data_IF_948722552404
#
_entry.id   IF_948722552404
#
_cell.length_a   1.000
_cell.length_b   1.000
_cell.length_c   1.000
_cell.angle_alpha   90.00
_cell.angle_beta   90.00
_cell.angle_gamma   90.00
#
_symmetry.space_group_name_H-M   'P 1'
#
loop_
_entity.id
_entity.type
_entity.pdbx_description
1 polymer ?
#
# COMPACT_ATOMS: atom_id res chain seq x y z
N UNK A 1 -41.11 -48.26 -13.43
CA UNK A 1 -40.05 -48.04 -12.93
C UNK A 1 -39.13 -48.05 -11.52
N UNK A 2 -37.90 -48.93 -11.42
CA UNK A 2 -37.36 -49.16 -10.47
C UNK A 2 -36.45 -48.21 -9.44
N UNK A 3 -37.06 -48.91 -8.11
CA UNK A 3 -36.77 -47.70 -7.34
C UNK A 3 -34.96 -46.92 -7.33
N UNK A 4 -34.62 -47.84 -7.90
CA UNK A 4 -33.04 -47.86 -8.26
C UNK A 4 -32.65 -46.17 -8.83
N UNK A 5 -33.47 -46.21 -9.77
CA UNK A 5 -33.48 -44.90 -10.80
C UNK A 5 -33.97 -43.76 -10.10
N UNK A 6 -35.21 -43.74 -9.17
CA UNK A 6 -35.30 -42.92 -8.17
C UNK A 6 -34.54 -42.61 -7.44
N UNK A 7 -33.62 -43.65 -6.16
CA UNK A 7 -32.85 -43.16 -5.40
C UNK A 7 -31.28 -42.26 -5.83
N UNK A 8 -31.10 -42.75 -7.43
CA UNK A 8 -29.69 -42.27 -7.86
C UNK A 8 -29.91 -40.40 -8.55
N UNK A 9 -31.61 -40.35 -8.88
CA UNK A 9 -32.15 -38.95 -9.14
C UNK A 9 -32.00 -38.11 -8.23
N UNK A 10 -32.70 -38.58 -6.94
CA UNK A 10 -32.43 -37.98 -5.89
C UNK A 10 -31.00 -37.49 -5.50
N UNK A 11 -29.83 -38.36 -5.31
CA UNK A 11 -28.50 -38.25 -4.76
C UNK A 11 -27.97 -37.23 -5.26
N UNK A 12 -28.21 -37.97 -6.92
CA UNK A 12 -27.45 -36.62 -7.80
C UNK A 12 -28.23 -35.18 -7.64
N UNK A 13 -29.71 -34.97 -7.35
CA UNK A 13 -30.47 -33.41 -7.16
C UNK A 13 -29.63 -32.77 -6.04
N UNK A 14 -29.25 -33.75 -4.91
CA UNK A 14 -28.71 -33.20 -2.99
C UNK A 14 -27.15 -32.92 -3.66
N UNK A 15 -26.12 -33.24 -4.43
CA UNK A 15 -24.61 -33.61 -4.78
C UNK A 15 -24.74 -31.74 -5.13
N UNK A 16 -25.92 -31.58 -6.53
CA UNK A 16 -25.87 -30.42 -7.17
C UNK A 16 -26.23 -29.77 -6.41
N UNK A 17 -27.34 -29.56 -5.42
CA UNK A 17 -27.34 -28.27 -4.34
C UNK A 17 -26.37 -27.76 -3.07
N UNK A 18 -25.58 -29.06 -2.63
CA UNK A 18 -24.35 -28.53 -1.77
C UNK A 18 -23.57 -28.36 -2.70
N UNK A 19 -22.94 -28.54 -3.54
CA UNK A 19 -22.15 -28.29 -4.34
C UNK A 19 -21.93 -26.85 -4.76
N UNK A 20 -23.48 -26.24 -5.35
CA UNK A 20 -23.64 -24.51 -5.28
C UNK A 20 -23.43 -24.07 -4.22
N UNK A 21 -23.40 -24.39 -2.89
CA UNK A 21 -23.80 -23.62 -2.06
C UNK A 21 -22.45 -23.20 -1.57
N UNK A 22 -21.09 -24.61 -1.53
CA UNK A 22 -19.36 -24.16 -1.85
C UNK A 22 -19.18 -23.15 -2.26
N UNK A 23 -19.56 -23.21 -3.70
CA UNK A 23 -18.82 -21.91 -4.85
C UNK A 23 -19.41 -20.56 -4.20
N UNK A 24 -20.53 -20.69 -3.80
CA UNK A 24 -20.73 -19.21 -3.62
C UNK A 24 -20.15 -19.11 -2.70
N UNK A 25 -20.38 -19.94 -1.46
CA UNK A 25 -19.27 -19.37 0.18
C UNK A 25 -17.90 -18.78 -0.16
N UNK A 26 -17.39 -20.00 -1.08
CA UNK A 26 -16.05 -19.38 -1.75
C UNK A 26 -15.26 -17.78 -2.46
N UNK A 27 -16.67 -17.71 -3.28
CA UNK A 27 -16.65 -16.06 -3.84
C UNK A 27 -16.89 -15.39 -2.85
N UNK A 28 -18.24 -15.44 -2.21
CA UNK A 28 -18.48 -14.30 -1.24
C UNK A 28 -17.72 -14.07 -0.01
N UNK A 29 -17.16 -15.27 0.40
CA UNK A 29 -16.52 -14.97 1.61
C UNK A 29 -15.14 -13.99 1.78
N UNK A 30 -14.51 -14.08 0.42
CA UNK A 30 -13.39 -13.27 0.40
C UNK A 30 -13.66 -11.66 0.08
N UNK A 31 -14.67 -11.65 -0.49
CA UNK A 31 -15.21 -10.50 -1.08
C UNK A 31 -15.79 -9.91 0.48
N UNK A 32 -16.32 -10.54 1.30
CA UNK A 32 -16.46 -9.90 2.78
C UNK A 32 -16.02 -9.74 3.42
N UNK A 33 -14.52 -10.28 4.04
CA UNK A 33 -13.06 -10.26 4.51
C UNK A 33 -12.54 -9.23 3.22
N UNK A 34 -12.44 -8.91 2.31
CA UNK A 34 -12.18 -7.44 1.58
C UNK A 34 -12.98 -6.21 2.17
N UNK A 35 -14.15 -6.26 1.65
CA UNK A 35 -14.76 -5.29 2.39
C UNK A 35 -14.65 -4.95 3.68
N UNK A 36 -14.70 -5.82 4.84
CA UNK A 36 -14.28 -5.14 5.90
C UNK A 36 -12.72 -5.06 6.48
N UNK A 37 -11.75 -5.77 5.40
CA UNK A 37 -10.50 -4.84 5.71
C UNK A 37 -10.49 -3.45 5.21
N UNK A 38 -11.27 -3.49 3.89
CA UNK A 38 -10.84 -1.64 3.70
C UNK A 38 -11.72 -0.81 3.96
N UNK A 39 -12.43 -0.98 4.92
CA UNK A 39 -13.79 -0.58 5.84
C UNK A 39 -12.46 0.00 7.21
N UNK A 40 -12.06 -1.41 7.98
CA UNK A 40 -11.05 -1.43 8.67
C UNK A 40 -9.84 0.13 8.48
N UNK A 41 -9.09 -0.74 7.42
CA UNK A 41 -8.25 0.04 6.81
C UNK A 41 -8.36 2.07 6.51
N UNK A 42 -9.28 2.05 6.32
CA UNK A 42 -10.09 4.34 6.24
C UNK A 42 -9.66 3.99 7.34
N UNK A 43 -10.50 3.89 8.24
CA UNK A 43 -11.07 4.13 9.66
C UNK A 43 -9.50 4.24 10.31
N UNK A 44 -8.38 3.31 10.42
CA UNK A 44 -7.40 3.57 10.28
C UNK A 44 -6.57 4.44 10.31
N UNK A 45 -6.69 4.66 8.52
CA UNK A 45 -5.77 5.54 8.06
C UNK A 45 -6.47 7.21 8.64
N UNK A 46 -7.99 6.76 8.61
CA UNK A 46 -8.29 8.52 9.43
C UNK A 46 -7.67 8.60 11.03
N UNK A 47 -7.66 7.73 11.56
CA UNK A 47 -6.84 7.59 12.84
C UNK A 47 -5.50 8.36 12.85
N UNK A 48 -4.90 7.66 11.79
CA UNK A 48 -3.01 8.22 11.70
C UNK A 48 -3.14 9.34 11.17
N UNK A 49 -4.04 9.84 10.07
CA UNK A 49 -3.89 11.14 9.52
C UNK A 49 -4.21 12.24 11.17
N UNK A 50 -5.12 12.06 11.86
CA UNK A 50 -5.36 12.66 13.10
C UNK A 50 -4.47 12.60 14.43
N UNK A 51 -4.05 11.56 14.15
CA UNK A 51 -2.83 11.52 15.03
C UNK A 51 -1.39 11.84 14.63
N UNK A 52 -1.22 12.17 13.30
CA UNK A 52 0.09 13.06 13.27
C UNK A 52 0.40 14.21 13.87
N UNK A 53 1.63 14.13 14.28
CA UNK A 53 2.28 15.06 14.33
C UNK A 53 1.95 16.58 14.18
N UNK A 54 1.83 17.49 14.53
CA UNK A 54 1.55 18.48 13.60
C UNK A 54 3.14 19.26 13.17
N UNK A 55 3.26 19.48 12.14
CA UNK A 55 4.42 20.14 11.47
C UNK A 55 4.93 21.51 12.97
N UNK A 56 6.23 21.31 13.19
CA UNK A 56 6.85 21.80 14.09
C UNK A 56 6.65 22.90 13.97
N UNK A 57 7.01 24.42 13.94
CA UNK A 57 7.30 25.56 13.75
C UNK A 57 8.72 26.01 12.91
N UNK A 58 9.59 25.21 13.11
CA UNK A 58 10.93 24.85 12.92
C UNK A 58 10.91 24.14 11.40
N UNK A 59 9.98 22.76 11.09
CA UNK A 59 9.67 22.05 9.83
C UNK A 59 8.78 23.22 8.87
N UNK A 60 8.27 23.79 9.66
CA UNK A 60 7.54 24.70 8.60
C UNK A 60 8.15 25.68 7.90
N UNK A 61 9.06 26.54 9.03
CA UNK A 61 10.30 27.56 8.13
C UNK A 61 11.00 27.13 7.04
N UNK A 62 11.53 25.25 7.51
CA UNK A 62 12.25 24.65 6.42
C UNK A 62 11.83 24.54 5.21
N UNK A 63 10.33 24.34 5.17
CA UNK A 63 9.24 24.37 3.80
C UNK A 63 9.47 25.70 3.66
N UNK A 64 9.12 26.68 4.01
CA UNK A 64 9.20 28.01 3.28
C UNK A 64 10.53 28.68 2.86
N UNK A 65 11.78 27.71 3.10
CA UNK A 65 12.58 28.37 2.67
C UNK A 65 12.85 28.31 1.17
N UNK A 66 13.19 28.88 0.23
CA UNK A 66 13.74 29.00 -1.05
C UNK A 66 14.34 27.71 -1.22
N UNK A 67 14.44 26.67 -2.44
CA UNK A 67 14.93 25.62 -2.75
C UNK A 67 16.33 26.47 -3.29
N UNK A 68 17.56 25.13 -2.69
CA UNK A 68 18.85 26.19 -3.14
C UNK A 68 19.02 25.92 -4.61
N UNK A 69 19.89 26.89 -5.35
CA UNK A 69 20.09 27.07 -6.81
C UNK A 69 20.92 26.31 -6.96
N UNK A 70 21.21 25.86 -8.21
CA UNK A 70 22.67 24.98 -8.71
C UNK A 70 23.72 25.53 -8.60
N UNK A 71 24.09 26.47 -8.55
CA UNK A 71 25.28 27.96 -7.81
C UNK A 71 25.97 27.22 -6.76
N UNK A 72 24.88 26.99 -6.03
CA UNK A 72 24.76 26.60 -4.05
C UNK A 72 25.48 25.30 -4.58
N UNK A 73 24.62 24.50 -4.80
CA UNK A 73 25.04 23.14 -5.12
C UNK A 73 26.19 22.64 -5.57
N UNK A 74 26.71 23.75 -6.99
CA UNK A 74 28.03 23.21 -7.17
C UNK A 74 28.92 23.87 -6.16
N UNK A 75 28.55 25.07 -5.72
CA UNK A 75 29.88 25.46 -4.75
C UNK A 75 29.77 24.60 -3.52
N UNK A 76 29.24 23.79 -3.24
CA UNK A 76 29.15 23.11 -2.09
C UNK A 76 29.97 21.47 -2.32
N UNK A 77 29.48 21.28 -3.22
CA UNK A 77 30.12 19.94 -4.16
C UNK A 77 31.49 20.21 -4.53
N UNK A 78 32.14 21.54 -4.76
CA UNK A 78 33.13 22.03 -4.94
C UNK A 78 34.21 22.32 -3.57
N UNK A 79 33.81 22.43 -2.62
CA UNK A 79 33.52 22.71 -1.44
C UNK A 79 35.12 21.83 -0.79
N UNK A 80 35.09 20.71 -0.96
CA UNK A 80 36.21 19.49 -0.27
C UNK A 80 35.68 19.10 0.56
N UNK A 81 34.36 19.28 0.84
CA UNK A 81 33.60 18.52 2.22
C UNK A 81 33.24 16.98 1.61
N UNK A 82 33.61 16.18 2.39
CA UNK A 82 33.82 14.77 2.52
C UNK A 82 31.78 14.14 2.85
N UNK A 83 31.55 13.95 1.17
CA UNK A 83 29.90 13.05 1.08
C UNK A 83 29.89 11.60 1.97
N UNK A 84 29.08 11.08 2.59
CA UNK A 84 28.63 9.78 2.92
C UNK A 84 27.97 9.37 1.46
N UNK A 85 27.09 9.91 0.63
CA UNK A 85 26.92 9.15 -0.56
C UNK A 85 26.95 10.09 -1.83
N UNK A 86 27.56 9.69 -2.95
CA UNK A 86 27.68 10.16 -3.99
C UNK A 86 26.28 9.00 -5.00
N UNK A 87 24.91 10.01 -5.39
CA UNK A 87 24.31 9.52 -6.11
C UNK A 87 24.23 10.08 -7.74
N UNK A 88 24.68 8.84 -8.59
CA UNK A 88 25.01 9.64 -10.39
C UNK A 88 23.63 9.38 -11.02
N UNK A 89 22.96 9.59 -11.71
CA UNK A 89 21.83 10.08 -12.48
C UNK A 89 20.03 10.34 -11.41
N UNK A 90 19.50 11.47 -12.25
CA UNK A 90 18.45 11.96 -11.17
C UNK A 90 17.07 11.36 -11.39
N UNK A 91 16.89 10.33 -12.40
CA UNK A 91 15.94 9.72 -12.81
C UNK A 91 14.85 8.83 -11.30
N UNK A 92 13.95 8.16 -11.51
CA UNK A 92 13.21 7.65 -10.33
C UNK A 92 14.23 6.71 -9.36
N UNK A 93 15.06 5.82 -9.74
CA UNK A 93 16.04 5.31 -8.78
C UNK A 93 16.91 6.25 -7.99
N UNK A 94 17.48 7.31 -8.78
CA UNK A 94 18.86 8.05 -8.19
C UNK A 94 17.66 9.01 -7.12
N UNK A 95 16.45 9.16 -7.40
CA UNK A 95 15.76 9.87 -6.89
C UNK A 95 15.00 9.33 -5.55
N UNK A 96 14.72 8.21 -5.68
CA UNK A 96 14.42 7.30 -4.62
C UNK A 96 15.72 6.97 -3.80
N UNK A 97 17.01 6.85 -3.83
CA UNK A 97 17.76 6.71 -3.06
C UNK A 97 18.59 7.99 -2.52
N UNK A 98 18.34 8.83 -3.30
CA UNK A 98 18.62 10.30 -2.11
C UNK A 98 17.68 10.65 -1.54
N UNK A 99 16.71 10.25 -1.21
CA UNK A 99 15.58 10.82 -0.56
C UNK A 99 16.07 9.96 0.52
N UNK A 100 15.98 8.36 0.37
CA UNK A 100 16.32 7.42 1.24
C UNK A 100 17.44 8.10 1.98
N UNK A 101 18.76 8.46 1.78
CA UNK A 101 19.69 8.69 1.93
C UNK A 101 19.86 9.68 3.07
N UNK A 102 18.81 11.12 2.66
CA UNK A 102 18.92 12.24 3.04
C UNK A 102 17.58 12.08 4.73
N UNK A 103 16.72 11.12 4.82
CA UNK A 103 16.30 10.55 5.31
C UNK A 103 16.75 9.96 6.85
N UNK A 104 17.93 9.11 6.61
CA UNK A 104 18.26 8.59 7.70
C UNK A 104 19.69 8.97 8.46
#
# INVERSE_FOLDING_TARGET
>A
MSAFKRLVKRLGLVAAVSGMGAVFLLEALPKINEARRTKASHCLQNLALLNRPKLSAAEIERFNKPLPSRMEHLSRMSSGEIFDVLVIGGGATGTGVAVDAASR
#
